data_IF_634456255996
#
_entry.id   IF_634456255996
#
_cell.length_a   1.000
_cell.length_b   1.000
_cell.length_c   1.000
_cell.angle_alpha   90.00
_cell.angle_beta   90.00
_cell.angle_gamma   90.00
#
_symmetry.space_group_name_H-M   'P 1'
#
loop_
_entity.id
_entity.type
_entity.pdbx_description
1 polymer ?
#
# COMPACT_ATOMS: atom_id res chain seq x y z
N UNK A 1 0.85 7.81 47.12
CA UNK A 1 0.85 8.06 45.66
C UNK A 1 1.34 7.19 44.69
N UNK A 2 0.72 5.89 44.29
CA UNK A 2 1.04 5.49 43.31
C UNK A 2 -0.10 5.38 42.10
N UNK A 3 0.57 6.13 41.15
CA UNK A 3 -0.21 6.55 39.73
C UNK A 3 -0.09 5.05 38.74
N UNK A 4 -1.51 4.37 38.87
CA UNK A 4 -2.02 3.57 38.24
C UNK A 4 -1.90 3.56 36.63
N UNK A 5 -1.07 3.36 35.33
CA UNK A 5 -0.85 3.25 34.25
C UNK A 5 -2.45 2.33 34.11
N UNK A 6 -3.08 3.15 33.62
CA UNK A 6 -4.56 2.38 32.69
C UNK A 6 -3.62 2.46 31.16
N UNK A 7 -3.04 0.94 30.64
CA UNK A 7 -3.25 0.75 29.38
C UNK A 7 -4.71 0.19 29.08
N UNK A 8 -5.04 1.25 28.01
CA UNK A 8 -6.20 1.46 27.20
C UNK A 8 -5.76 0.37 25.90
N UNK A 9 -6.29 -0.45 26.21
CA UNK A 9 -5.86 -1.50 24.72
C UNK A 9 -7.15 -1.24 24.23
N UNK A 10 -7.10 -0.66 22.83
CA UNK A 10 -8.04 -0.14 22.20
C UNK A 10 -7.44 -1.78 21.50
N UNK A 11 -9.12 -2.84 21.54
CA UNK A 11 -9.83 -3.89 21.34
C UNK A 11 -9.67 -2.95 19.62
N UNK A 12 -9.12 -3.68 18.26
CA UNK A 12 -9.42 -3.73 17.19
C UNK A 12 -10.90 -4.61 16.81
N UNK A 13 -12.23 -4.23 16.91
CA UNK A 13 -13.11 -4.45 16.69
C UNK A 13 -12.71 -5.09 14.95
N UNK A 14 -12.95 -5.86 14.35
CA UNK A 14 -13.58 -6.12 12.99
C UNK A 14 -14.72 -5.51 12.33
N UNK A 15 -14.52 -4.16 11.83
CA UNK A 15 -15.79 -3.42 10.89
C UNK A 15 -15.91 -4.54 10.47
N UNK A 16 -17.57 -4.75 10.29
CA UNK A 16 -18.50 -5.28 9.51
C UNK A 16 -18.55 -5.15 8.12
N UNK A 17 -17.63 -4.34 7.84
CA UNK A 17 -17.71 -3.56 6.45
C UNK A 17 -17.02 -4.62 5.76
N UNK A 18 -17.75 -4.43 4.25
CA UNK A 18 -17.83 -5.05 2.91
C UNK A 18 -15.78 -5.00 2.45
N UNK A 19 -15.39 -5.60 2.15
CA UNK A 19 -14.24 -6.12 1.39
C UNK A 19 -14.12 -5.01 0.70
N UNK A 20 -13.15 -4.12 0.75
CA UNK A 20 -12.59 -2.80 -0.25
C UNK A 20 -12.08 -3.91 -2.11
N UNK A 21 -12.47 -2.74 -2.64
CA UNK A 21 -12.54 -3.93 -4.17
C UNK A 21 -11.79 -2.41 -4.63
N UNK A 22 -10.48 -2.69 -5.36
CA UNK A 22 -9.26 -2.06 -5.87
C UNK A 22 -9.27 -1.84 -7.70
N UNK A 23 -9.18 -1.11 -8.21
CA UNK A 23 -9.65 -1.12 -9.49
C UNK A 23 -8.38 0.09 -9.71
N UNK A 24 -7.35 -0.01 -10.96
CA UNK A 24 -6.57 1.05 -11.50
C UNK A 24 -7.04 2.44 -10.95
N UNK A 25 -7.94 3.15 -11.57
CA UNK A 25 -8.35 4.28 -11.08
C UNK A 25 -8.19 4.60 -9.49
N UNK A 26 -8.93 4.05 -9.02
CA UNK A 26 -8.82 3.75 -7.37
C UNK A 26 -7.20 3.84 -6.27
N UNK A 27 -6.25 2.89 -7.49
CA UNK A 27 -5.20 2.96 -7.50
C UNK A 27 -4.71 4.24 -7.41
N UNK A 28 -4.34 4.57 -8.55
CA UNK A 28 -3.86 5.41 -9.13
C UNK A 28 -4.08 7.34 -8.01
N UNK A 29 -5.26 7.18 -8.02
CA UNK A 29 -6.08 8.36 -7.10
C UNK A 29 -5.29 8.12 -5.35
N UNK A 30 -5.56 6.63 -5.12
CA UNK A 30 -4.58 6.52 -3.95
C UNK A 30 -3.07 7.18 -3.89
N UNK A 31 -2.61 6.53 -4.98
CA UNK A 31 -1.00 6.88 -4.83
C UNK A 31 -0.78 8.35 -4.69
N UNK A 32 -1.83 9.14 -5.12
CA UNK A 32 -1.80 10.45 -5.39
C UNK A 32 -1.89 11.56 -4.11
N UNK A 33 -2.70 10.56 -3.44
CA UNK A 33 -3.26 11.52 -2.39
C UNK A 33 -1.91 11.25 -1.14
N UNK A 34 -1.40 9.51 -1.16
CA UNK A 34 -0.46 9.75 -0.79
C UNK A 34 0.65 10.28 -0.93
N UNK A 35 1.08 10.66 -2.01
CA UNK A 35 1.75 11.32 -2.59
C UNK A 35 2.03 13.09 -2.40
N UNK A 36 0.71 13.58 -2.05
CA UNK A 36 0.55 14.73 -1.74
C UNK A 36 0.67 15.10 0.03
N UNK A 37 0.42 13.74 0.82
CA UNK A 37 0.75 13.93 2.29
C UNK A 37 1.76 13.55 2.26
N UNK A 38 2.98 12.95 1.68
CA UNK A 38 4.35 12.99 2.10
C UNK A 38 5.14 13.98 1.63
N UNK A 39 4.29 14.95 0.36
CA UNK A 39 5.13 16.19 0.60
C UNK A 39 4.68 16.95 1.77
N UNK A 40 3.44 16.87 2.37
CA UNK A 40 3.05 17.44 3.31
C UNK A 40 4.29 17.22 4.76
N UNK A 41 4.56 16.27 4.51
CA UNK A 41 5.25 16.27 5.50
C UNK A 41 4.68 15.22 6.88
N UNK A 42 3.44 14.55 6.79
CA UNK A 42 2.63 13.77 7.44
C UNK A 42 3.37 11.94 7.40
N UNK A 43 4.28 12.21 7.41
CA UNK A 43 4.84 10.72 6.78
C UNK A 43 6.20 10.71 7.74
N UNK A 44 6.77 10.86 8.89
CA UNK A 44 7.73 11.67 9.02
C UNK A 44 8.73 9.77 9.68
N UNK A 45 8.57 8.86 9.45
CA UNK A 45 9.05 7.76 8.93
C UNK A 45 8.61 6.59 8.28
N UNK A 46 8.44 5.69 8.31
CA UNK A 46 8.44 4.89 7.53
C UNK A 46 6.43 5.05 7.32
N UNK A 47 5.65 5.57 8.21
CA UNK A 47 4.00 5.33 7.91
C UNK A 47 3.70 6.62 7.91
N UNK A 48 2.55 6.59 7.61
CA UNK A 48 1.62 7.89 7.55
C UNK A 48 1.44 7.98 9.37
N UNK A 49 1.76 9.44 9.85
CA UNK A 49 1.42 9.98 10.97
C UNK A 49 -0.78 9.80 11.52
N UNK A 50 -1.03 10.28 12.60
CA UNK A 50 -2.14 10.32 12.92
C UNK A 50 -2.84 11.14 11.80
N UNK A 51 -2.61 12.29 11.38
CA UNK A 51 -3.08 13.80 10.66
C UNK A 51 -3.13 12.98 9.38
N UNK A 52 -2.06 12.08 8.37
CA UNK A 52 -1.65 11.91 7.18
C UNK A 52 -2.92 11.03 7.23
N UNK A 53 -3.15 9.80 8.02
CA UNK A 53 -4.44 8.83 7.92
C UNK A 53 -5.55 9.19 7.86
N UNK A 54 -5.71 10.26 8.55
CA UNK A 54 -6.88 11.24 8.50
C UNK A 54 -7.26 11.85 7.16
N UNK A 55 -6.00 13.00 7.04
CA UNK A 55 -6.43 13.24 5.72
C UNK A 55 -6.83 12.33 4.35
N UNK A 56 -5.44 10.76 4.41
CA UNK A 56 -6.14 9.57 3.28
C UNK A 56 -7.34 9.50 3.31
N UNK A 57 -7.93 9.46 4.14
CA UNK A 57 -8.96 8.62 4.60
C UNK A 57 -10.35 9.38 3.81
N UNK A 58 -10.12 10.73 4.56
CA UNK A 58 -10.98 11.79 4.42
C UNK A 58 -11.09 12.08 2.51
N UNK A 59 -10.16 12.30 2.29
CA UNK A 59 -9.84 12.77 0.62
C UNK A 59 -9.96 11.68 -0.51
N UNK A 60 -9.63 10.52 0.11
CA UNK A 60 -10.10 9.05 -0.83
C UNK A 60 -11.67 9.09 -0.69
N UNK A 61 -12.33 9.43 0.53
CA UNK A 61 -13.84 9.01 0.28
C UNK A 61 -14.82 10.12 -0.42
N UNK A 62 -13.92 11.47 -0.19
CA UNK A 62 -14.25 12.66 -1.06
C UNK A 62 -14.45 12.51 -2.34
N UNK A 63 -13.21 12.37 -2.70
CA UNK A 63 -13.03 11.94 -4.63
C UNK A 63 -14.04 10.53 -4.88
N UNK A 64 -13.50 9.44 -4.19
CA UNK A 64 -14.06 8.49 -4.90
C UNK A 64 -15.26 7.85 -4.34
N UNK A 65 -15.86 8.56 -3.60
CA UNK A 65 -17.36 7.96 -2.58
C UNK A 65 -16.92 6.52 -1.85
N UNK A 66 -16.03 5.94 -1.92
CA UNK A 66 -15.73 5.26 -1.61
C UNK A 66 -15.71 4.95 0.04
N UNK A 67 -16.50 4.68 1.29
CA UNK A 67 -16.29 4.35 2.71
C UNK A 67 -15.32 3.57 3.29
N UNK A 68 -14.07 3.31 2.53
CA UNK A 68 -13.05 2.67 3.05
C UNK A 68 -12.38 3.26 4.22
N UNK A 69 -12.80 2.24 5.15
CA UNK A 69 -11.97 2.50 6.80
C UNK A 69 -10.10 2.45 6.64
N UNK A 70 -9.65 2.92 7.76
CA UNK A 70 -8.52 3.19 7.51
C UNK A 70 -7.13 1.72 7.38
N UNK A 71 -8.10 0.69 7.74
CA UNK A 71 -7.17 -0.92 7.82
C UNK A 71 -7.19 -1.11 6.42
N UNK A 72 -8.54 -0.77 5.72
CA UNK A 72 -8.28 -1.22 4.61
C UNK A 72 -7.66 -0.49 3.29
N UNK A 73 -7.44 1.03 3.58
CA UNK A 73 -6.00 1.50 3.09
C UNK A 73 -5.18 1.54 3.25
N UNK A 74 -4.40 0.99 4.76
CA UNK A 74 -3.23 0.70 5.18
C UNK A 74 -2.58 -0.66 4.32
N UNK A 75 -3.49 -1.62 4.71
CA UNK A 75 -3.61 -3.31 3.61
C UNK A 75 -3.84 -2.86 2.58
N UNK A 76 -3.94 -1.60 1.63
CA UNK A 76 -3.67 -0.97 0.13
C UNK A 76 -2.39 -0.55 0.29
N UNK A 77 -2.10 0.34 0.79
CA UNK A 77 -0.84 0.65 1.14
C UNK A 77 0.73 -0.49 1.33
N UNK A 78 0.38 -1.46 2.06
CA UNK A 78 1.80 -1.88 2.26
C UNK A 78 1.50 -2.89 1.30
N UNK A 79 0.44 -3.39 0.70
CA UNK A 79 0.03 -4.25 -0.54
C UNK A 79 1.20 -3.71 -1.88
N UNK A 80 1.06 -2.49 -2.00
CA UNK A 80 2.00 -1.51 -2.95
C UNK A 80 2.80 -1.87 -2.67
N UNK A 81 3.55 -0.89 -1.42
CA UNK A 81 5.26 -1.64 -1.14
C UNK A 81 6.18 -2.82 -1.05
N UNK A 82 4.89 -3.77 -1.33
CA UNK A 82 5.36 -5.06 -1.42
C UNK A 82 5.68 -5.67 -3.20
N UNK A 83 4.53 -5.41 -3.60
CA UNK A 83 4.59 -5.02 -5.31
C UNK A 83 5.76 -4.04 -5.71
N UNK A 84 6.36 -3.13 -5.05
CA UNK A 84 7.24 -2.17 -5.44
C UNK A 84 8.35 -2.49 -5.22
N UNK A 85 8.75 -3.37 -4.28
CA UNK A 85 10.13 -4.35 -3.81
C UNK A 85 10.15 -5.41 -4.41
N UNK A 86 9.41 -6.32 -4.72
CA UNK A 86 9.06 -7.48 -5.98
C UNK A 86 9.94 -6.93 -7.17
N UNK A 87 8.86 -6.08 -8.06
CA UNK A 87 9.51 -5.10 -8.91
C UNK A 87 10.71 -4.55 -9.01
N UNK A 88 10.97 -3.90 -7.86
CA UNK A 88 12.48 -3.27 -7.61
C UNK A 88 13.63 -4.47 -7.51
N UNK A 89 13.09 -5.53 -6.98
CA UNK A 89 14.05 -6.48 -7.02
C UNK A 89 14.31 -7.33 -8.74
N UNK A 90 13.09 -7.36 -9.19
CA UNK A 90 13.78 -7.82 -10.26
C UNK A 90 14.41 -7.21 -11.26
N UNK A 91 14.04 -5.80 -10.99
CA UNK A 91 14.33 -4.44 -12.31
C UNK A 91 16.18 -4.43 -11.75
N UNK A 92 16.61 -4.67 -10.56
CA UNK A 92 17.39 -3.90 -10.44
C UNK A 92 19.04 -5.46 -9.47
N UNK A 93 18.42 -6.20 -9.00
CA UNK A 93 18.92 -7.15 -8.46
C UNK A 93 19.40 -8.85 -9.93
N UNK A 94 18.66 -8.84 -10.59
CA UNK A 94 18.20 -9.43 -11.77
C UNK A 94 19.37 -9.69 -13.19
N UNK A 95 20.20 -9.65 -13.34
CA UNK A 95 21.01 -9.82 -14.46
C UNK A 95 20.19 -10.53 -15.50
N UNK A 96 20.17 -10.85 -16.78
CA UNK A 96 19.97 -11.44 -17.62
C UNK A 96 18.52 -11.15 -18.46
N UNK A 97 17.72 -10.34 -17.52
CA UNK A 97 16.42 -10.49 -17.78
C UNK A 97 15.79 -8.33 -18.43
N UNK A 98 15.05 -8.38 -19.50
CA UNK A 98 14.87 -7.40 -19.91
C UNK A 98 13.38 -6.99 -19.64
N UNK A 99 12.60 -5.82 -19.81
CA UNK A 99 11.23 -4.81 -19.78
C UNK A 99 10.47 -4.93 -20.85
N UNK A 100 9.45 -5.90 -21.37
CA UNK A 100 8.79 -5.68 -22.62
C UNK A 100 7.80 -4.63 -22.26
N UNK A 101 7.58 -3.40 -23.23
CA UNK A 101 7.23 -2.39 -22.80
C UNK A 101 6.07 -1.83 -23.46
N UNK A 102 5.71 -3.34 -24.15
CA UNK A 102 4.46 -3.96 -25.09
C UNK A 102 3.31 -4.19 -24.31
N UNK A 103 3.75 -5.36 -23.11
CA UNK A 103 3.18 -6.37 -22.30
C UNK A 103 3.28 -5.81 -20.69
N UNK A 104 3.66 -4.65 -20.66
CA UNK A 104 4.60 -4.01 -19.31
C UNK A 104 4.82 -5.33 -18.32
N UNK A 105 5.57 -5.96 -18.97
CA UNK A 105 6.27 -7.13 -17.74
C UNK A 105 7.30 -7.53 -17.97
N UNK A 106 8.29 -8.44 -16.90
CA UNK A 106 9.40 -8.61 -17.28
C UNK A 106 9.34 -8.86 -18.36
N UNK A 107 10.26 -9.05 -19.63
CA UNK A 107 10.79 -10.15 -20.49
C UNK A 107 11.81 -11.13 -19.96
N UNK A 108 11.64 -12.53 -19.64
CA UNK A 108 12.15 -13.25 -19.77
C UNK A 108 12.11 -14.72 -20.20
N UNK A 109 12.95 -15.61 -20.13
CA UNK A 109 12.46 -17.26 -20.36
C UNK A 109 11.91 -17.73 -19.80
N UNK A 110 11.16 -19.04 -20.24
CA UNK A 110 9.89 -19.98 -19.53
C UNK A 110 10.84 -20.33 -18.39
N UNK A 111 12.18 -20.79 -18.45
CA UNK A 111 12.85 -21.36 -17.60
C UNK A 111 13.62 -20.56 -16.07
N UNK A 112 13.69 -19.53 -16.44
CA UNK A 112 13.86 -18.46 -15.37
C UNK A 112 12.63 -18.26 -14.64
N UNK A 113 11.25 -17.68 -15.14
CA UNK A 113 9.97 -18.35 -14.51
C UNK A 113 9.78 -19.55 -13.68
N UNK A 114 10.11 -20.58 -14.28
CA UNK A 114 10.07 -21.64 -13.67
C UNK A 114 10.74 -21.74 -12.33
N UNK A 115 12.23 -21.35 -12.55
CA UNK A 115 13.25 -21.14 -11.25
C UNK A 115 12.36 -20.21 -10.19
N UNK A 116 12.02 -19.17 -10.45
CA UNK A 116 11.28 -18.09 -9.78
C UNK A 116 10.08 -18.56 -8.55
N UNK A 117 8.87 -19.46 -9.45
CA UNK A 117 7.54 -20.23 -8.81
C UNK A 117 7.86 -21.47 -8.09
N UNK A 118 8.88 -22.12 -8.99
CA UNK A 118 9.17 -23.03 -7.92
C UNK A 118 9.19 -23.34 -6.14
N UNK A 119 8.89 -23.12 -5.24
CA UNK A 119 8.37 -23.32 -4.23
C UNK A 119 9.12 -24.33 -2.94
#
# INVERSE_FOLDING_TARGET
MGKKNTVSITENEGSGKPKATWNDDLIAIFCEICVKEVAKGNRPGTHFDKIGWVNVVNVFKEITRKDYDKKQLKNKWDSLKNDWKLWSSLMYKETGIGWDPSKKTVDAPPEWWQSKIEV
#
